data_IF_713489197261
#
_entry.id   IF_713489197261
#
_cell.length_a   1.000
_cell.length_b   1.000
_cell.length_c   1.000
_cell.angle_alpha   90.00
_cell.angle_beta   90.00
_cell.angle_gamma   90.00
#
_symmetry.space_group_name_H-M   'P 1'
#
loop_
_entity.id
_entity.type
_entity.pdbx_description
1 polymer ?
#
# COMPACT_ATOMS: atom_id res chain seq x y z
N UNK A 1 9.45 -5.75 0.29
CA UNK A 1 10.25 -4.95 1.20
C UNK A 1 8.72 -4.70 2.19
N UNK A 2 8.68 -4.52 3.04
CA UNK A 2 7.55 -3.88 4.51
C UNK A 2 7.46 -2.37 3.88
N UNK A 3 6.41 -2.27 3.33
CA UNK A 3 5.55 -0.61 2.89
C UNK A 3 5.75 -0.02 4.48
N UNK A 4 5.89 -0.86 5.53
CA UNK A 4 5.92 0.00 6.88
C UNK A 4 6.92 -0.25 7.65
N UNK A 5 8.34 -0.65 7.18
CA UNK A 5 9.53 -0.60 7.82
C UNK A 5 10.29 0.46 7.36
N UNK A 6 10.95 1.09 8.73
CA UNK A 6 11.18 2.86 8.60
C UNK A 6 12.68 2.87 8.30
N UNK A 7 13.03 1.36 8.56
CA UNK A 7 14.63 0.83 7.56
C UNK A 7 14.17 1.37 6.04
N UNK A 8 13.15 0.78 5.46
CA UNK A 8 12.70 0.62 4.22
C UNK A 8 12.61 1.89 3.45
N UNK A 9 11.81 2.91 4.78
CA UNK A 9 11.42 4.26 3.83
C UNK A 9 12.72 4.98 4.08
N UNK A 10 13.55 4.93 5.12
CA UNK A 10 14.65 5.77 5.10
C UNK A 10 15.76 5.42 4.15
N UNK A 11 15.97 4.29 3.47
CA UNK A 11 16.65 3.76 2.60
C UNK A 11 16.60 4.47 1.52
N UNK A 12 14.97 3.72 1.07
CA UNK A 12 14.40 4.34 -0.26
C UNK A 12 14.30 6.21 -0.63
N UNK A 13 14.01 6.74 0.59
CA UNK A 13 13.82 8.43 0.57
C UNK A 13 15.32 8.62 0.44
N UNK A 14 16.33 8.26 0.73
CA UNK A 14 18.22 8.36 0.37
C UNK A 14 18.46 8.22 -0.40
N UNK A 15 17.89 7.09 -1.27
CA UNK A 15 18.32 6.52 -2.40
C UNK A 15 17.80 7.46 -3.77
N UNK A 16 16.32 8.21 -3.94
CA UNK A 16 15.72 8.67 -4.73
C UNK A 16 16.47 10.35 -4.61
N UNK A 17 16.53 10.79 -3.36
CA UNK A 17 17.02 11.87 -3.01
C UNK A 17 18.93 11.86 -3.87
N UNK A 18 19.44 10.38 -3.84
CA UNK A 18 21.03 10.83 -4.88
C UNK A 18 20.27 10.81 -6.25
N UNK A 19 19.65 10.16 -6.66
CA UNK A 19 19.56 10.04 -7.88
C UNK A 19 18.64 11.38 -8.47
N UNK A 20 17.93 12.35 -7.60
CA UNK A 20 17.66 13.82 -8.32
C UNK A 20 18.49 14.34 -8.03
N UNK A 21 19.40 14.48 -7.19
CA UNK A 21 20.67 15.48 -6.41
C UNK A 21 21.62 14.89 -7.95
N UNK A 22 21.91 13.82 -8.57
CA UNK A 22 22.98 13.47 -9.83
C UNK A 22 22.21 13.81 -10.99
N UNK A 23 20.85 13.89 -11.36
CA UNK A 23 20.33 13.66 -12.67
C UNK A 23 19.38 14.60 -12.71
N UNK A 24 18.64 15.01 -11.82
CA UNK A 24 17.63 16.15 -11.77
C UNK A 24 17.46 17.75 -12.85
N UNK A 25 18.73 17.90 -12.97
CA UNK A 25 18.86 19.13 -13.68
C UNK A 25 18.86 18.43 -15.49
N UNK A 26 19.02 16.75 -15.71
CA UNK A 26 19.18 16.52 -16.83
C UNK A 26 18.07 16.94 -17.46
N UNK A 27 18.00 17.27 -18.93
CA UNK A 27 17.49 18.11 -19.62
C UNK A 27 16.33 16.97 -20.37
N UNK A 28 17.08 15.73 -20.69
CA UNK A 28 16.58 14.51 -21.14
C UNK A 28 15.85 13.96 -20.54
N UNK A 29 15.58 13.86 -19.27
CA UNK A 29 14.94 13.17 -18.43
C UNK A 29 13.37 13.90 -17.95
N UNK A 30 12.31 13.14 -19.21
CA UNK A 30 11.36 13.75 -19.30
C UNK A 30 10.12 13.34 -18.28
N UNK A 31 10.54 12.10 -17.52
CA UNK A 31 9.67 12.13 -16.24
C UNK A 31 10.64 10.99 -15.47
N UNK A 32 9.97 10.42 -14.28
CA UNK A 32 10.68 10.42 -13.07
C UNK A 32 9.56 8.97 -12.92
N UNK A 33 9.88 7.55 -13.33
CA UNK A 33 9.29 6.47 -12.79
C UNK A 33 9.63 6.00 -11.62
N UNK A 34 8.88 5.94 -10.65
CA UNK A 34 9.04 5.55 -8.79
C UNK A 34 8.63 3.60 -8.31
N UNK A 35 9.65 3.50 -8.74
CA UNK A 35 9.83 1.89 -8.66
C UNK A 35 9.31 0.86 -9.50
N UNK A 36 8.76 -0.38 -9.24
CA UNK A 36 8.06 -0.76 -10.67
C UNK A 36 7.23 -2.12 -9.58
N UNK A 37 5.71 -1.96 -10.33
CA UNK A 37 4.93 -2.88 -9.73
C UNK A 37 4.38 -2.71 -8.36
N UNK A 38 4.13 -1.83 -7.53
CA UNK A 38 3.91 -2.19 -6.08
C UNK A 38 2.40 -3.09 -6.31
N UNK A 39 2.88 -4.52 -5.18
CA UNK A 39 1.62 -5.10 -5.10
C UNK A 39 1.93 -6.22 -4.12
N UNK A 40 3.45 -6.46 -3.28
CA UNK A 40 3.20 -7.57 -2.28
C UNK A 40 2.32 -7.30 -1.11
N UNK A 41 1.82 -8.10 -0.57
CA UNK A 41 1.44 -8.09 0.95
C UNK A 41 2.23 -9.12 2.13
N UNK A 42 2.19 -8.05 3.12
CA UNK A 42 3.59 -8.36 4.40
C UNK A 42 2.72 -8.50 5.33
N UNK A 43 3.10 -9.08 6.48
CA UNK A 43 2.34 -9.32 7.90
C UNK A 43 2.80 -9.42 8.89
N UNK A 44 4.11 -9.07 9.06
CA UNK A 44 4.76 -8.63 9.75
C UNK A 44 4.64 -7.97 10.92
N UNK A 45 5.21 -7.60 12.03
CA UNK A 45 4.78 -7.01 13.50
C UNK A 45 4.46 -5.47 12.95
N UNK A 46 5.63 -5.04 11.98
CA UNK A 46 5.56 -3.56 11.85
C UNK A 46 3.85 -2.81 10.77
N UNK A 47 3.63 -4.09 10.25
CA UNK A 47 2.04 -4.06 9.04
C UNK A 47 1.33 -4.02 10.52
N UNK A 48 1.25 -5.05 11.27
CA UNK A 48 0.21 -5.43 12.47
C UNK A 48 0.18 -4.21 13.32
N UNK A 49 1.20 -3.81 13.98
CA UNK A 49 0.82 -2.22 14.41
C UNK A 49 0.53 -0.68 13.45
N UNK A 50 1.28 -0.84 12.12
CA UNK A 50 0.56 0.47 11.27
C UNK A 50 -0.78 -0.37 11.38
N UNK A 51 -1.56 -1.46 11.15
CA UNK A 51 -2.32 -1.69 10.66
C UNK A 51 -3.94 -1.31 11.75
N UNK A 52 -3.14 -1.38 13.18
CA UNK A 52 -3.93 -0.64 14.18
C UNK A 52 -4.50 0.68 13.95
N UNK A 53 -3.23 1.33 13.84
CA UNK A 53 -3.25 2.82 13.36
C UNK A 53 -4.39 2.90 12.72
N UNK A 54 -4.36 2.19 11.46
CA UNK A 54 -5.29 2.93 10.06
C UNK A 54 -6.58 2.40 11.19
N UNK A 55 -7.19 1.35 11.48
CA UNK A 55 -8.06 1.18 11.32
C UNK A 55 -8.83 1.87 12.83
N UNK A 56 -7.96 2.37 13.55
CA UNK A 56 -7.93 3.37 14.96
C UNK A 56 -8.19 4.62 14.05
N UNK A 57 -7.58 5.08 13.00
CA UNK A 57 -8.87 6.52 12.42
C UNK A 57 -9.45 5.84 12.01
N UNK A 58 -9.59 5.48 11.06
CA UNK A 58 -10.76 4.96 10.45
C UNK A 58 -12.21 4.70 11.13
N UNK A 59 -12.55 3.63 11.92
CA UNK A 59 -13.60 3.46 12.72
C UNK A 59 -13.53 3.66 14.14
N UNK A 60 -12.67 4.93 14.82
CA UNK A 60 -12.70 5.48 16.14
C UNK A 60 -13.44 4.84 17.33
N UNK A 61 -13.73 3.71 17.21
CA UNK A 61 -14.13 2.84 18.14
C UNK A 61 -13.93 1.75 18.32
N UNK A 62 -13.73 0.32 18.86
CA UNK A 62 -14.01 -1.25 18.66
C UNK A 62 -15.44 -1.54 18.07
N UNK A 63 -16.21 -0.84 18.74
CA UNK A 63 -17.64 -0.81 18.75
C UNK A 63 -17.95 -0.99 17.05
N UNK A 64 -17.48 0.18 16.13
CA UNK A 64 -17.65 0.17 14.59
C UNK A 64 -16.95 -0.69 13.84
N UNK A 65 -15.93 -1.20 14.23
CA UNK A 65 -15.24 -2.54 13.78
C UNK A 65 -15.98 -3.33 13.99
N UNK A 66 -16.56 -4.43 15.21
CA UNK A 66 -17.28 -5.15 15.12
C UNK A 66 -18.59 -5.19 14.08
N UNK A 67 -19.36 -4.09 14.32
CA UNK A 67 -20.56 -3.73 13.31
C UNK A 67 -20.12 -3.85 12.16
N UNK A 68 -18.97 -2.95 11.27
CA UNK A 68 -18.42 -3.02 10.08
C UNK A 68 -17.83 -4.88 9.41
N UNK A 69 -17.31 -5.43 10.59
CA UNK A 69 -16.98 -6.38 9.93
C UNK A 69 -18.37 -7.59 10.59
N UNK A 70 -18.90 -7.53 11.43
CA UNK A 70 -20.17 -8.19 11.63
C UNK A 70 -19.53 -9.60 12.57
N UNK A 71 -18.97 -9.18 13.17
CA UNK A 71 -17.98 -9.43 14.72
C UNK A 71 -19.10 -10.18 15.32
N UNK A 72 -20.27 -9.57 15.66
CA UNK A 72 -20.96 -10.35 16.80
C UNK A 72 -21.86 -11.57 16.87
N UNK A 73 -21.02 -12.58 16.09
CA UNK A 73 -21.73 -13.81 15.53
C UNK A 73 -20.41 -14.75 15.94
N UNK A 74 -20.96 -16.23 16.60
CA UNK A 74 -20.24 -16.85 17.55
C UNK A 74 -19.14 -16.53 18.14
N UNK A 75 -19.07 -15.62 18.93
CA UNK A 75 -17.82 -15.19 20.04
C UNK A 75 -16.87 -14.68 19.16
N UNK A 76 -16.85 -13.84 18.00
CA UNK A 76 -16.03 -13.27 17.10
C UNK A 76 -15.85 -12.26 17.64
N UNK A 77 -16.82 -11.39 18.61
CA UNK A 77 -16.83 -9.94 19.00
C UNK A 77 -15.07 -9.76 19.61
N UNK A 78 -14.89 -8.22 18.94
CA UNK A 78 -13.22 -8.04 19.28
C UNK A 78 -13.85 -6.96 20.77
N UNK A 79 -13.18 -6.94 22.12
CA UNK A 79 -13.03 -6.39 22.92
C UNK A 79 -11.98 -5.03 23.05
N UNK A 80 -10.75 -5.61 22.42
CA UNK A 80 -9.70 -4.52 22.03
C UNK A 80 -9.05 -4.63 21.45
N UNK A 81 -8.31 -3.33 20.88
CA UNK A 81 -7.56 -3.08 19.52
C UNK A 81 -6.03 -4.26 19.67
N UNK A 82 -5.88 -4.61 20.88
CA UNK A 82 -4.86 -5.87 20.65
C UNK A 82 -5.20 -7.12 20.23
N UNK A 83 -6.41 -7.40 20.49
CA UNK A 83 -6.86 -8.63 20.10
C UNK A 83 -7.08 -8.54 18.24
N UNK A 84 -6.77 -7.66 17.52
CA UNK A 84 -7.31 -7.60 16.08
C UNK A 84 -6.14 -8.17 15.66
N UNK A 85 -5.67 -9.17 14.86
CA UNK A 85 -4.66 -9.83 14.24
C UNK A 85 -4.49 -9.75 12.50
N UNK A 86 -3.57 -10.10 12.27
CA UNK A 86 -3.55 -9.50 10.85
C UNK A 86 -4.13 -10.91 9.88
N UNK A 87 -4.91 -11.20 8.72
CA UNK A 87 -5.48 -12.06 8.58
C UNK A 87 -4.28 -13.34 7.95
N UNK A 88 -3.29 -13.29 7.85
CA UNK A 88 -2.90 -14.41 7.83
C UNK A 88 -1.92 -15.20 9.14
N UNK A 89 -2.71 -15.12 10.02
CA UNK A 89 -2.74 -15.72 11.64
C UNK A 89 -4.02 -16.03 11.49
N UNK A 90 -5.42 -15.71 10.14
CA UNK A 90 -6.50 -16.29 10.85
C UNK A 90 -7.14 -17.80 10.06
N UNK A 91 -6.37 -18.42 10.07
CA UNK A 91 -6.46 -19.23 9.15
C UNK A 91 -6.97 -20.51 8.96
N UNK A 92 -8.27 -20.53 8.96
CA UNK A 92 -9.31 -20.83 9.42
C UNK A 92 -9.84 -22.26 8.15
N UNK A 93 -8.25 -23.10 7.71
CA UNK A 93 -8.39 -24.32 6.79
C UNK A 93 -8.76 -23.97 6.06
N UNK A 94 -8.34 -22.33 5.19
CA UNK A 94 -8.98 -21.96 3.97
C UNK A 94 -7.32 -21.29 3.34
N UNK A 95 -6.30 -22.37 4.00
CA UNK A 95 -5.20 -21.69 3.31
C UNK A 95 -4.36 -20.60 3.87
N UNK A 96 -3.26 -20.34 3.93
CA UNK A 96 -1.90 -19.63 4.56
C UNK A 96 -2.70 -18.06 3.73
N UNK A 97 -2.68 -17.09 4.58
CA UNK A 97 -2.81 -15.89 4.65
C UNK A 97 -4.17 -15.49 4.32
N UNK A 98 -4.77 -16.42 4.20
CA UNK A 98 -6.29 -16.33 3.99
C UNK A 98 -7.45 -16.31 5.02
N UNK A 99 -8.82 -16.08 5.34
CA UNK A 99 -9.48 -16.05 6.29
C UNK A 99 -11.18 -16.11 5.62
N UNK A 100 -11.62 -16.40 6.53
CA UNK A 100 -13.53 -16.53 6.27
C UNK A 100 -13.70 -15.38 6.57
N UNK A 101 -13.07 -14.47 7.46
CA UNK A 101 -13.88 -12.89 7.79
C UNK A 101 -13.26 -11.91 6.52
N UNK A 102 -14.55 -11.61 5.96
CA UNK A 102 -14.72 -10.84 4.80
C UNK A 102 -14.16 -9.19 5.44
N UNK A 103 -14.58 -8.84 6.26
CA UNK A 103 -14.48 -7.69 6.45
C UNK A 103 -12.98 -7.41 7.01
N UNK A 104 -12.14 -8.46 7.59
CA UNK A 104 -10.44 -7.91 7.83
C UNK A 104 -9.98 -8.10 6.88
N UNK A 105 -10.00 -9.05 6.15
CA UNK A 105 -9.07 -9.08 4.85
C UNK A 105 -9.41 -7.90 3.56
N UNK A 106 -10.48 -7.03 3.76
CA UNK A 106 -10.91 -6.40 2.77
C UNK A 106 -10.21 -5.19 3.16
N UNK A 107 -10.26 -4.59 4.13
CA UNK A 107 -9.77 -3.72 5.01
C UNK A 107 -8.30 -3.91 4.90
N UNK A 108 -7.67 -4.81 5.23
CA UNK A 108 -6.45 -5.44 5.28
C UNK A 108 -5.71 -4.69 3.96
N UNK A 109 -6.43 -5.36 3.00
CA UNK A 109 -6.17 -4.88 1.34
C UNK A 109 -6.18 -3.58 0.89
N UNK A 110 -7.09 -2.99 1.21
CA UNK A 110 -7.01 -1.43 2.03
C UNK A 110 -5.76 -0.60 2.13
N UNK A 111 -5.75 -1.25 3.98
CA UNK A 111 -4.68 -0.44 4.30
C UNK A 111 -3.48 -0.82 3.40
N UNK A 112 -2.99 -2.15 3.15
CA UNK A 112 -1.62 -2.76 2.50
C UNK A 112 -2.00 -1.39 0.96
N UNK A 113 -2.90 -1.15 0.49
CA UNK A 113 -2.61 -0.17 -0.39
C UNK A 113 -2.24 0.94 -0.17
N UNK A 114 -2.97 1.48 1.04
CA UNK A 114 -2.73 2.60 1.78
C UNK A 114 -0.95 2.78 1.85
N UNK A 115 -0.73 1.86 2.05
CA UNK A 115 0.92 1.85 3.07
C UNK A 115 1.49 1.80 1.30
N UNK A 116 1.54 1.44 0.87
CA UNK A 116 1.84 1.27 -0.39
C UNK A 116 2.12 2.70 -1.31
N UNK A 117 1.06 3.33 -1.49
CA UNK A 117 0.28 4.35 -1.51
C UNK A 117 2.04 5.72 -0.93
N UNK A 118 1.59 5.46 0.50
CA UNK A 118 2.09 6.23 1.22
C UNK A 118 4.04 6.36 1.06
N UNK A 119 4.46 4.98 0.20
CA UNK A 119 5.75 4.89 0.30
C UNK A 119 5.73 5.65 -1.47
N UNK A 120 5.12 4.82 -2.07
CA UNK A 120 5.00 6.44 -3.21
C UNK A 120 5.36 7.55 -3.04
N UNK A 121 4.06 8.18 -2.43
CA UNK A 121 4.30 9.82 -2.20
C UNK A 121 5.09 10.45 -1.97
N UNK A 122 5.54 9.29 -0.61
CA UNK A 122 6.83 9.76 0.13
C UNK A 122 8.58 10.14 -1.38
N UNK A 123 8.24 9.31 -2.01
CA UNK A 123 9.46 9.26 -2.83
C UNK A 123 9.30 10.11 -4.24
N UNK A 124 7.94 10.58 -4.30
CA UNK A 124 7.25 11.60 -5.39
C UNK A 124 7.84 12.95 -4.84
N UNK A 125 7.63 13.26 -3.43
CA UNK A 125 7.45 14.60 -2.65
C UNK A 125 9.33 14.89 -2.78
N UNK A 126 10.29 13.82 -2.75
CA UNK A 126 11.55 14.14 -2.96
C UNK A 126 12.01 14.25 -3.92
N UNK A 127 11.47 14.02 -4.98
CA UNK A 127 11.62 14.32 -6.29
C UNK A 127 11.05 15.77 -6.98
N UNK A 128 9.74 16.34 -6.01
CA UNK A 128 8.89 17.18 -6.13
C UNK A 128 9.93 18.12 -5.59
N UNK A 129 10.30 18.19 -4.25
CA UNK A 129 11.20 19.11 -3.48
C UNK A 129 12.40 20.06 -4.48
N UNK A 130 12.97 18.70 -5.54
CA UNK A 130 14.00 19.67 -5.83
C UNK A 130 13.18 19.66 -7.61
N UNK A 131 12.51 19.42 -8.35
CA UNK A 131 12.05 19.71 -9.45
C UNK A 131 10.25 19.63 -9.27
N UNK A 132 9.98 20.81 -9.02
CA UNK A 132 8.27 21.11 -8.67
C UNK A 132 7.53 20.51 -9.94
N UNK A 133 8.30 20.56 -11.15
CA UNK A 133 7.17 20.57 -12.39
C UNK A 133 7.41 19.01 -12.88
N UNK A 134 8.44 18.11 -12.30
CA UNK A 134 8.72 17.15 -12.82
C UNK A 134 7.40 16.05 -13.11
N UNK A 135 7.10 15.33 -13.78
CA UNK A 135 5.73 14.38 -14.35
C UNK A 135 6.83 13.08 -13.77
N UNK A 136 5.95 12.77 -12.70
CA UNK A 136 5.88 11.13 -11.79
C UNK A 136 5.14 10.34 -11.97
N UNK A 137 5.33 9.13 -11.98
CA UNK A 137 4.30 7.96 -12.91
C UNK A 137 4.98 6.82 -11.69
N UNK A 138 4.38 5.42 -11.57
CA UNK A 138 4.86 4.24 -11.48
C UNK A 138 3.87 3.36 -12.65
N UNK A 139 4.23 1.86 -12.84
CA UNK A 139 3.21 1.12 -13.13
C UNK A 139 2.70 0.57 -12.66
N UNK A 140 1.03 0.65 -12.89
CA UNK A 140 -0.02 -0.32 -12.53
C UNK A 140 -0.08 -1.38 -13.33
N UNK A 141 -0.04 -3.01 -12.69
CA UNK A 141 0.18 -4.08 -13.13
C UNK A 141 -1.56 -4.57 -13.66
N UNK A 142 -2.15 -3.64 -14.61
CA UNK A 142 -3.26 -4.21 -15.18
C UNK A 142 -4.46 -4.85 -14.60
N UNK A 143 -4.98 -5.83 -14.31
CA UNK A 143 -5.92 -6.45 -13.31
C UNK A 143 -5.69 -6.72 -11.85
N UNK A 144 -4.58 -5.80 -11.38
CA UNK A 144 -4.18 -6.40 -10.03
C UNK A 144 -5.26 -5.88 -8.52
N UNK A 145 -6.02 -6.50 -8.16
CA UNK A 145 -6.75 -6.03 -7.07
C UNK A 145 -6.15 -5.66 -6.07
N UNK A 146 -4.64 -5.75 -5.78
CA UNK A 146 -4.42 -5.43 -4.54
C UNK A 146 -4.20 -3.95 -4.29
N UNK A 147 -4.69 -2.65 -5.21
CA UNK A 147 -4.71 -1.45 -5.24
C UNK A 147 -5.68 -0.86 -5.84
N UNK A 148 -6.19 -0.08 -4.87
CA UNK A 148 -7.51 1.25 -5.06
C UNK A 148 -6.80 1.93 -6.61
N UNK A 149 -6.81 1.88 -8.09
CA UNK A 149 -6.29 2.84 -8.44
C UNK A 149 -6.83 3.94 -8.90
N UNK A 150 -8.02 4.06 -8.38
CA UNK A 150 -8.82 5.01 -8.40
C UNK A 150 -8.34 6.30 -7.17
N UNK A 151 -7.80 5.86 -6.30
CA UNK A 151 -6.97 6.40 -5.41
C UNK A 151 -5.50 6.99 -5.76
N UNK A 152 -4.66 5.74 -6.41
CA UNK A 152 -3.30 6.21 -6.50
C UNK A 152 -3.53 7.18 -8.16
N UNK A 153 -4.15 6.73 -8.95
CA UNK A 153 -4.07 7.65 -10.57
C UNK A 153 -4.65 9.42 -9.87
N UNK A 154 -5.02 8.93 -8.72
CA UNK A 154 -5.05 11.07 -8.35
C UNK A 154 -3.64 11.32 -7.74
N UNK A 155 -2.45 10.87 -7.37
CA UNK A 155 -1.47 11.03 -6.64
C UNK A 155 -0.38 11.00 -7.66
N UNK A 156 -0.83 10.71 -9.34
CA UNK A 156 0.27 10.01 -10.45
C UNK A 156 0.22 11.59 -11.26
N UNK A 157 0.95 11.87 -12.42
CA UNK A 157 0.83 12.69 -13.07
C UNK A 157 0.62 11.96 -14.50
N UNK A 158 1.03 11.09 -14.04
CA UNK A 158 1.16 9.74 -15.47
C UNK A 158 0.50 8.70 -15.02
N UNK A 159 -0.89 8.09 -15.72
CA UNK A 159 -1.73 6.79 -15.14
C UNK A 159 -0.65 5.87 -16.56
N UNK A 160 -0.01 4.92 -15.89
CA UNK A 160 0.56 3.73 -16.94
C UNK A 160 0.65 2.61 -16.30
N UNK A 161 0.02 1.53 -17.23
CA UNK A 161 0.06 0.30 -16.26
C UNK A 161 1.01 -0.85 -17.58
N UNK A 162 1.24 -2.15 -16.73
CA UNK A 162 1.31 -3.21 -18.31
C UNK A 162 0.78 -3.62 -18.87
N UNK A 163 1.05 -3.85 -20.08
CA UNK A 163 0.24 -4.72 -21.30
C UNK A 163 1.37 -5.46 -22.03
N UNK A 164 0.78 -6.65 -22.01
CA UNK A 164 1.46 -7.70 -22.44
C UNK A 164 1.24 -8.37 -23.75
N UNK A 165 0.60 -7.51 -24.86
CA UNK A 165 0.02 -7.87 -26.24
C UNK A 165 0.70 -9.67 -26.60
N UNK A 166 -0.29 -10.73 -27.15
CA UNK A 166 0.62 -11.52 -27.69
C UNK A 166 1.15 -11.24 -29.19
N UNK A 167 2.15 -11.57 -29.49
CA UNK A 167 2.80 -11.54 -30.75
C UNK A 167 1.96 -12.27 -32.29
N UNK A 168 1.34 -13.16 -32.21
CA UNK A 168 1.14 -14.41 -32.99
C UNK A 168 -0.58 -14.13 -33.09
N UNK A 169 -1.20 -13.15 -32.63
CA UNK A 169 -2.66 -12.49 -33.24
C UNK A 169 -2.87 -11.56 -34.55
#
# INVERSE_FOLDING_TARGET
ACPNSLVYQKYAKALTAKLVERYGDNPHITYWHINNEYGAECYCDNCKKAFHVWLKDKYKTIHAVNTAWNMEFWGHTIYDWDEIVVPNALGEGIGKEKTAFSGISIDYRRFISDSLLSNYKMERDVIRAKQPHALITTNLMGTFKGLDYFKWAKEMDIVSWDNYPAYDT
#
